data_IF_504361089541
#
_entry.id   IF_504361089541
#
_cell.length_a   1.000
_cell.length_b   1.000
_cell.length_c   1.000
_cell.angle_alpha   90.00
_cell.angle_beta   90.00
_cell.angle_gamma   90.00
#
_symmetry.space_group_name_H-M   'P 1'
#
loop_
_entity.id
_entity.type
_entity.pdbx_description
1 polymer ?
#
# COMPACT_ATOMS: atom_id res chain seq x y z
N UNK A 1 -3.16 -4.00 3.46
CA UNK A 1 -1.93 -3.65 4.71
C UNK A 1 -2.68 -3.01 5.85
N UNK A 2 -2.64 -3.64 6.70
CA UNK A 2 -3.41 -2.97 7.93
C UNK A 2 -2.44 -2.43 9.27
N UNK A 3 -2.71 -1.50 10.12
CA UNK A 3 -1.52 -1.12 11.32
C UNK A 3 -2.20 -1.50 12.29
N UNK A 4 -3.00 -2.29 12.27
CA UNK A 4 -3.79 -3.16 13.65
C UNK A 4 -3.73 -4.71 13.29
N UNK A 5 -3.11 -5.06 14.79
CA UNK A 5 -3.04 -6.74 14.45
C UNK A 5 -4.35 -7.67 14.04
N UNK A 6 -4.31 -8.65 13.29
CA UNK A 6 -5.65 -9.42 13.22
C UNK A 6 -5.85 -10.66 14.43
N UNK A 7 -7.03 -10.85 14.72
CA UNK A 7 -8.12 -10.89 13.04
C UNK A 7 -8.97 -9.46 13.01
N UNK A 8 -8.66 -8.58 13.94
CA UNK A 8 -9.60 -7.94 13.97
C UNK A 8 -9.43 -6.44 12.98
N UNK A 9 -10.17 -5.97 12.81
CA UNK A 9 -10.38 -4.84 11.27
C UNK A 9 -10.58 -3.96 11.62
N UNK A 10 -9.68 -2.61 11.50
CA UNK A 10 -9.97 -1.61 12.61
C UNK A 10 -9.86 -0.24 11.08
N UNK A 11 -10.70 0.78 11.22
CA UNK A 11 -12.34 1.22 12.19
C UNK A 11 -12.92 -0.24 11.62
N UNK A 12 -14.18 -0.54 12.72
CA UNK A 12 -15.18 -2.05 11.97
C UNK A 12 -15.83 -1.81 10.78
N UNK A 13 -15.97 -0.45 10.48
CA UNK A 13 -17.20 -0.31 9.32
C UNK A 13 -16.26 -0.89 8.17
N UNK A 14 -15.25 -1.33 8.12
CA UNK A 14 -14.33 -1.79 6.73
C UNK A 14 -14.25 -3.44 7.22
N UNK A 15 -14.89 -3.74 8.06
CA UNK A 15 -15.02 -5.43 7.72
C UNK A 15 -15.75 -6.30 6.52
N UNK A 16 -16.75 -5.37 6.44
CA UNK A 16 -17.12 -6.20 4.75
C UNK A 16 -16.40 -5.84 3.83
N UNK A 17 -15.68 -4.61 3.63
CA UNK A 17 -14.43 -4.52 2.74
C UNK A 17 -13.41 -5.49 2.94
N UNK A 18 -12.87 -5.87 4.10
CA UNK A 18 -12.19 -6.52 4.70
C UNK A 18 -12.00 -8.21 4.25
N UNK A 19 -13.28 -8.46 4.37
CA UNK A 19 -14.89 -9.98 3.51
C UNK A 19 -14.44 -10.12 2.17
N UNK A 20 -14.74 -9.17 1.52
CA UNK A 20 -14.97 -9.45 0.23
C UNK A 20 -13.40 -9.10 -0.19
N UNK A 21 -12.71 -8.53 0.06
CA UNK A 21 -11.20 -8.45 -0.43
C UNK A 21 -10.54 -10.06 -0.55
N UNK A 22 -11.02 -11.12 1.03
CA UNK A 22 -10.12 -12.50 1.18
C UNK A 22 -11.54 -13.19 0.15
N UNK A 23 -12.75 -12.99 0.08
CA UNK A 23 -13.80 -13.44 -1.20
C UNK A 23 -13.06 -13.68 -2.25
N UNK A 24 -12.16 -12.62 -2.77
CA UNK A 24 -12.25 -12.65 -4.40
C UNK A 24 -10.46 -12.80 -4.30
N UNK A 25 -9.94 -13.70 -3.57
CA UNK A 25 -8.09 -14.11 -3.18
C UNK A 25 -7.66 -13.24 -2.46
N UNK A 26 -8.23 -12.11 -2.41
CA UNK A 26 -7.05 -11.13 -1.68
C UNK A 26 -6.78 -11.85 -0.60
N UNK A 27 -5.97 -10.73 -0.01
CA UNK A 27 -5.50 -10.91 1.64
C UNK A 27 -5.55 -9.89 2.18
N UNK A 28 -5.25 -10.04 3.74
CA UNK A 28 -5.16 -9.10 4.56
C UNK A 28 -3.69 -9.01 5.48
N UNK A 29 -2.83 -8.25 5.59
CA UNK A 29 -1.34 -8.60 5.84
C UNK A 29 -1.32 -6.96 7.03
N UNK A 30 -0.56 -7.73 8.39
CA UNK A 30 -0.13 -6.55 9.22
C UNK A 30 1.18 -7.44 9.47
N UNK A 31 2.07 -6.50 10.04
CA UNK A 31 3.80 -6.77 10.80
C UNK A 31 3.21 -6.72 12.13
N UNK A 32 2.11 -6.35 13.05
CA UNK A 32 2.06 -6.27 14.21
C UNK A 32 1.23 -8.43 14.99
N UNK A 33 1.87 -8.95 16.04
CA UNK A 33 1.65 -9.25 16.36
C UNK A 33 0.23 -9.50 17.16
N UNK A 34 -0.87 -10.62 17.50
CA UNK A 34 -1.91 -10.29 17.66
C UNK A 34 -2.23 -9.82 18.87
N UNK A 35 -1.34 -10.06 19.49
CA UNK A 35 -1.41 -9.53 21.54
C UNK A 35 -0.85 -7.85 21.21
N UNK A 36 -0.17 -7.56 20.30
CA UNK A 36 -0.12 -6.02 20.16
C UNK A 36 -1.07 -5.01 20.50
N UNK A 37 -0.72 -4.21 21.19
CA UNK A 37 -1.84 -3.01 21.44
C UNK A 37 -1.27 -2.41 20.67
N UNK A 38 -2.85 -1.51 19.88
CA UNK A 38 -2.60 -0.85 18.48
C UNK A 38 -2.27 0.62 19.09
N UNK A 39 -1.15 1.55 18.54
CA UNK A 39 -1.06 2.54 19.23
C UNK A 39 -1.23 3.62 17.68
N UNK A 40 -1.29 5.08 17.80
CA UNK A 40 -1.43 5.84 16.70
C UNK A 40 -0.11 5.72 15.83
N UNK A 41 1.26 5.57 16.60
CA UNK A 41 2.05 5.26 15.13
C UNK A 41 2.62 4.12 14.35
N UNK A 42 1.48 3.24 14.40
CA UNK A 42 1.33 2.15 13.48
C UNK A 42 0.69 2.06 12.30
N UNK A 43 0.19 3.92 12.45
CA UNK A 43 -0.49 4.01 11.03
C UNK A 43 0.63 4.95 10.00
N UNK A 44 1.77 5.27 10.65
CA UNK A 44 3.04 5.65 10.00
C UNK A 44 3.92 4.66 9.67
N UNK A 45 4.77 4.11 11.00
CA UNK A 45 5.06 2.57 10.49
C UNK A 45 4.91 1.95 9.07
N UNK A 46 3.38 1.73 9.55
CA UNK A 46 2.87 0.51 8.34
C UNK A 46 2.99 1.03 6.82
N UNK A 47 2.96 2.71 6.69
CA UNK A 47 3.24 2.81 5.77
C UNK A 47 4.10 2.84 4.70
N UNK A 48 5.85 2.87 5.44
CA UNK A 48 6.28 1.95 4.69
C UNK A 48 6.18 0.87 3.97
N UNK A 49 5.40 -0.11 4.29
CA UNK A 49 5.42 -1.45 3.88
C UNK A 49 4.82 -1.11 2.95
N UNK A 50 3.80 -0.36 2.83
CA UNK A 50 2.65 -0.15 1.37
C UNK A 50 3.72 0.44 -0.02
N UNK A 51 4.38 1.56 0.80
CA UNK A 51 5.59 2.34 -0.22
C UNK A 51 6.72 0.87 -0.75
N UNK A 52 7.29 0.00 -0.10
CA UNK A 52 7.91 -0.79 -0.26
C UNK A 52 6.93 -1.75 -1.04
N UNK A 53 6.11 -2.79 -1.04
CA UNK A 53 5.45 -3.39 -2.12
C UNK A 53 4.65 -2.42 -2.76
N UNK A 54 4.45 -1.32 -2.96
CA UNK A 54 3.93 -0.91 -4.36
C UNK A 54 5.50 -0.58 -5.20
N UNK A 55 4.56 -0.56 -6.90
CA UNK A 55 5.26 -0.22 -8.05
C UNK A 55 5.94 1.45 -7.60
N UNK A 56 5.05 2.22 -7.29
CA UNK A 56 5.52 3.62 -7.25
C UNK A 56 4.38 4.30 -6.34
N UNK A 57 4.12 5.18 -5.90
CA UNK A 57 3.26 6.09 -4.95
C UNK A 57 2.96 7.41 -6.20
N UNK A 58 1.25 7.43 -5.63
CA UNK A 58 0.76 8.44 -6.17
C UNK A 58 -0.09 9.07 -5.39
N UNK A 59 0.43 10.88 -5.12
CA UNK A 59 -0.19 11.51 -4.37
C UNK A 59 -0.94 12.63 -4.94
N UNK A 60 -2.44 11.94 -4.98
CA UNK A 60 -3.67 12.84 -5.78
C UNK A 60 -3.60 13.95 -5.19
N UNK A 61 -3.89 14.37 -4.01
CA UNK A 61 -4.37 15.52 -2.83
C UNK A 61 -3.71 15.30 -1.36
N UNK A 62 -2.78 16.40 -1.04
CA UNK A 62 -2.08 16.19 0.75
C UNK A 62 -2.41 18.41 0.89
N UNK A 63 -2.91 18.20 1.80
CA UNK A 63 -2.03 19.33 2.67
C UNK A 63 -0.51 19.62 3.13
N UNK A 64 0.17 20.62 3.11
CA UNK A 64 1.75 20.43 3.36
C UNK A 64 2.31 19.29 4.47
N UNK A 65 1.21 19.11 5.39
CA UNK A 65 1.01 18.29 6.67
C UNK A 65 0.47 17.22 6.37
N UNK A 66 0.06 16.31 5.42
CA UNK A 66 -0.56 15.03 5.49
C UNK A 66 0.09 14.16 5.09
N UNK A 67 -0.39 13.37 5.91
CA UNK A 67 -0.16 11.94 6.26
C UNK A 67 0.23 11.00 5.03
N UNK A 68 -0.35 11.43 3.82
CA UNK A 68 -0.16 10.58 2.32
C UNK A 68 1.63 10.91 2.02
N UNK A 69 2.14 12.45 2.89
CA UNK A 69 3.33 12.91 2.33
C UNK A 69 4.53 12.01 2.86
N UNK A 70 4.14 11.13 4.04
CA UNK A 70 4.96 10.43 4.80
C UNK A 70 5.23 8.81 3.77
N UNK A 71 4.17 8.95 3.08
CA UNK A 71 4.38 7.08 2.24
C UNK A 71 5.31 7.87 0.89
N UNK A 72 4.96 9.32 0.55
CA UNK A 72 5.92 8.86 -0.55
C UNK A 72 6.99 9.68 -0.29
N UNK A 73 7.17 9.97 1.00
CA UNK A 73 9.18 10.04 1.32
C UNK A 73 9.57 8.30 1.71
N UNK A 74 8.46 7.68 2.13
CA UNK A 74 8.92 6.30 2.35
C UNK A 74 9.54 5.64 0.82
N UNK A 75 8.36 5.80 -0.04
CA UNK A 75 8.48 5.17 -1.42
C UNK A 75 10.21 5.92 -2.15
N UNK A 76 10.24 7.36 -2.14
CA UNK A 76 11.42 8.24 -2.30
C UNK A 76 12.69 7.24 -1.72
N UNK A 77 12.47 6.80 -0.74
CA UNK A 77 13.65 6.63 0.45
C UNK A 77 13.64 4.53 -0.34
N UNK A 78 12.79 4.17 -0.51
CA UNK A 78 13.60 3.16 -1.34
C UNK A 78 13.51 3.19 -2.89
N UNK A 79 13.40 3.84 -3.19
CA UNK A 79 13.82 4.06 -4.83
C UNK A 79 12.72 3.51 -5.70
N UNK A 80 11.63 4.16 -4.73
CA UNK A 80 10.23 3.80 -5.85
C UNK A 80 9.59 4.90 -6.81
N UNK A 81 9.26 5.18 -7.65
CA UNK A 81 8.44 6.33 -8.22
C UNK A 81 7.43 7.20 -7.57
N UNK A 82 7.38 8.09 -7.49
CA UNK A 82 6.85 8.84 -6.61
C UNK A 82 6.26 9.72 -7.85
N UNK A 83 5.09 10.02 -7.77
CA UNK A 83 4.23 10.68 -8.63
C UNK A 83 3.09 11.65 -7.79
N UNK A 84 2.80 13.05 -8.22
CA UNK A 84 1.86 14.05 -7.55
C UNK A 84 1.05 14.59 -8.53
N UNK A 85 -0.25 14.74 -8.14
CA UNK A 85 -1.33 15.32 -9.19
C UNK A 85 -0.94 17.05 -9.07
N UNK A 86 -0.82 17.70 -10.08
CA UNK A 86 -0.66 19.11 -9.24
C UNK A 86 -2.13 19.80 -9.06
N UNK A 87 -2.34 20.73 -8.38
CA UNK A 87 -3.28 21.62 -8.09
C UNK A 87 -3.15 22.80 -8.06
N UNK A 88 -4.09 23.84 -7.84
CA UNK A 88 -4.31 25.03 -7.44
C UNK A 88 -3.49 25.56 -6.82
N UNK A 89 -2.25 26.69 -7.11
CA UNK A 89 -1.46 27.03 -6.13
C UNK A 89 -1.92 27.71 -4.88
N UNK A 90 -3.47 28.18 -5.16
CA UNK A 90 -3.67 28.88 -3.79
C UNK A 90 -4.72 27.61 -2.69
N UNK A 91 -4.68 26.88 -3.63
CA UNK A 91 -5.34 25.45 -2.62
C UNK A 91 -4.69 24.42 -1.53
N UNK A 92 -4.99 24.90 -0.23
CA UNK A 92 -3.90 24.88 0.67
C UNK A 92 -4.13 23.26 0.69
N UNK A 93 -5.34 22.31 0.06
CA UNK A 93 -5.29 21.00 -0.21
C UNK A 93 -3.94 20.37 -1.14
N UNK A 94 -3.73 21.23 -1.96
CA UNK A 94 -3.01 20.84 -2.78
C UNK A 94 -1.79 21.26 -2.86
N UNK A 95 -1.24 22.14 -1.55
CA UNK A 95 0.14 22.48 -1.33
C UNK A 95 1.04 21.37 -1.14
N UNK A 96 0.55 20.73 -0.67
CA UNK A 96 1.69 19.06 -0.82
C UNK A 96 2.26 18.47 -1.67
N UNK A 97 1.25 18.49 -2.46
CA UNK A 97 1.70 17.92 -4.22
C UNK A 97 2.20 18.38 -4.87
N UNK A 98 1.75 19.86 -4.39
CA UNK A 98 2.65 21.20 -5.30
C UNK A 98 4.15 21.35 -4.43
N UNK A 99 4.35 21.04 -4.08
CA UNK A 99 5.92 20.86 -2.77
C UNK A 99 6.35 19.69 -2.90
N UNK A 100 5.69 18.53 -3.37
CA UNK A 100 6.79 17.54 -4.24
C UNK A 100 7.37 17.76 -5.50
N UNK A 101 6.44 17.95 -6.33
CA UNK A 101 7.08 18.09 -7.56
C UNK A 101 7.68 20.03 -7.71
N UNK A 102 7.54 20.67 -7.08
CA UNK A 102 8.56 21.84 -6.82
C UNK A 102 9.83 21.42 -6.44
N UNK A 103 10.26 20.90 -5.56
CA UNK A 103 11.28 20.52 -5.31
C UNK A 103 11.53 18.92 -5.82
N UNK A 104 11.16 18.73 -6.99
CA UNK A 104 11.32 17.34 -7.86
C UNK A 104 11.73 15.82 -6.96
N UNK A 105 10.57 15.87 -6.11
CA UNK A 105 10.77 14.83 -5.22
C UNK A 105 9.16 13.87 -5.78
N UNK A 106 8.82 14.48 -6.62
CA UNK A 106 7.47 13.97 -7.12
C UNK A 106 7.21 14.38 -8.46
N UNK A 107 7.58 13.30 -9.37
CA UNK A 107 6.85 13.40 -11.19
C UNK A 107 5.70 13.73 -11.23
N UNK A 108 5.24 15.08 -11.97
CA UNK A 108 3.90 15.85 -12.34
C UNK A 108 3.18 14.75 -13.28
N UNK A 109 2.37 14.12 -12.65
CA UNK A 109 1.02 13.25 -13.74
C UNK A 109 0.01 14.02 -13.79
N UNK A 110 -0.89 13.71 -14.71
CA UNK A 110 -2.11 14.54 -15.17
C UNK A 110 -3.18 13.25 -15.60
N UNK A 111 -2.45 11.86 -16.12
CA UNK A 111 -3.23 11.17 -16.75
C UNK A 111 -2.50 10.09 -16.04
N UNK A 112 -3.04 8.38 -16.81
CA UNK A 112 -2.88 7.67 -16.81
C UNK A 112 -1.63 6.96 -17.41
N UNK A 113 -1.51 7.60 -18.52
CA UNK A 113 -0.53 7.37 -19.44
C UNK A 113 0.86 8.01 -18.83
N UNK A 114 0.46 9.43 -17.83
CA UNK A 114 1.38 9.66 -17.51
C UNK A 114 2.81 8.23 -16.47
N UNK A 115 1.27 8.08 -15.38
CA UNK A 115 1.89 6.85 -14.61
C UNK A 115 2.66 5.74 -15.52
N UNK A 116 2.11 5.30 -16.63
CA UNK A 116 2.25 4.03 -17.21
C UNK A 116 3.59 4.07 -17.73
N UNK A 117 3.98 5.81 -18.27
CA UNK A 117 5.06 6.12 -18.70
C UNK A 117 6.23 6.18 -17.83
N UNK A 118 6.42 6.46 -16.72
CA UNK A 118 6.71 6.69 -15.71
C UNK A 118 7.27 5.66 -15.29
N UNK A 119 6.62 4.44 -14.76
CA UNK A 119 6.23 3.35 -14.48
C UNK A 119 7.05 2.16 -15.69
N UNK A 120 6.96 3.02 -16.78
CA UNK A 120 7.49 2.36 -17.51
C UNK A 120 6.68 0.50 -17.89
N UNK A 121 5.26 0.58 -17.74
CA UNK A 121 4.61 -0.50 -17.83
C UNK A 121 4.07 -0.52 -19.44
N UNK A 122 4.29 -2.03 -19.82
CA UNK A 122 4.11 -2.05 -21.27
C UNK A 122 2.60 -2.66 -21.34
N UNK A 123 1.50 -2.13 -21.89
CA UNK A 123 -0.09 -2.30 -21.47
C UNK A 123 -0.25 -3.39 -23.21
N UNK A 124 0.78 -3.24 -23.84
CA UNK A 124 0.32 -4.08 -24.84
C UNK A 124 0.62 -5.57 -24.58
N UNK A 125 1.94 -5.50 -23.85
CA UNK A 125 2.25 -7.34 -23.45
C UNK A 125 0.87 -7.82 -22.91
N UNK A 126 0.20 -9.12 -23.21
CA UNK A 126 -1.02 -9.83 -22.67
C UNK A 126 -0.26 -9.96 -21.65
N UNK A 127 -1.57 -9.98 -20.35
CA UNK A 127 -1.30 -10.24 -18.90
C UNK A 127 -0.69 -11.84 -18.97
N UNK A 128 0.35 -11.60 -18.53
CA UNK A 128 1.33 -12.82 -17.76
C UNK A 128 0.79 -13.78 -17.59
N UNK A 129 0.23 -14.78 -17.85
CA UNK A 129 -1.05 -15.89 -17.57
C UNK A 129 -0.57 -16.06 -16.08
N UNK A 130 -1.35 -15.85 -15.28
CA UNK A 130 -1.15 -15.90 -13.84
C UNK A 130 -0.27 -17.51 -13.77
N UNK A 131 0.69 -17.36 -12.95
CA UNK A 131 1.36 -18.39 -12.69
C UNK A 131 0.49 -19.08 -12.14
N UNK A 132 0.46 -20.44 -12.72
CA UNK A 132 -0.63 -21.68 -11.90
C UNK A 132 -0.53 -20.98 -10.47
N UNK A 133 -1.20 -21.15 -9.21
CA UNK A 133 -0.71 -21.30 -8.27
C UNK A 133 -0.21 -22.19 -7.11
N UNK A 134 1.03 -22.43 -7.16
CA UNK A 134 1.76 -23.12 -6.56
C UNK A 134 1.24 -24.49 -5.59
N UNK A 135 1.26 -25.63 -6.06
CA UNK A 135 0.40 -26.69 -5.09
C UNK A 135 0.73 -26.09 -3.72
N UNK A 136 -0.39 -25.76 -2.79
CA UNK A 136 -0.50 -25.86 -1.35
C UNK A 136 0.40 -27.16 -1.40
N UNK A 137 1.88 -26.73 -0.27
CA UNK A 137 2.97 -27.87 0.11
C UNK A 137 1.06 -29.04 0.84
N UNK A 138 1.40 -29.72 0.88
CA UNK A 138 0.59 -31.23 1.97
C UNK A 138 2.22 -31.40 3.04
N UNK A 139 1.27 -30.25 3.96
CA UNK A 139 1.93 -30.70 5.47
C UNK A 139 1.96 -32.26 5.65
N UNK A 140 3.62 -32.57 6.31
CA UNK A 140 3.50 -33.94 6.96
C UNK A 140 2.46 -34.11 8.22
N UNK A 141 1.64 -35.01 8.90
CA UNK A 141 1.19 -35.04 9.80
C UNK A 141 1.87 -34.24 10.99
N UNK A 142 3.25 -34.11 11.35
CA UNK A 142 3.41 -33.68 12.50
C UNK A 142 3.68 -32.10 11.92
N UNK A 143 3.53 -31.62 10.50
CA UNK A 143 3.94 -30.31 10.45
C UNK A 143 2.18 -29.70 10.86
N UNK A 144 1.16 -30.48 10.77
CA UNK A 144 -0.40 -30.39 11.17
C UNK A 144 -0.38 -30.04 12.27
N UNK A 145 0.10 -30.82 13.07
CA UNK A 145 0.16 -30.55 14.64
C UNK A 145 0.75 -29.63 15.58
N UNK A 146 1.48 -28.97 14.96
CA UNK A 146 2.01 -27.58 15.08
C UNK A 146 0.82 -26.13 15.31
N UNK A 147 -0.04 -26.16 14.23
CA UNK A 147 -0.98 -25.54 13.75
C UNK A 147 -1.92 -25.38 15.05
N UNK A 148 -2.34 -26.11 15.86
CA UNK A 148 -3.25 -26.37 16.91
C UNK A 148 -2.41 -25.73 18.09
N UNK A 149 -1.40 -25.26 18.33
CA UNK A 149 -0.85 -24.36 19.20
C UNK A 149 -0.80 -23.03 19.34
N UNK A 150 -1.45 -22.51 18.24
CA UNK A 150 -1.55 -20.53 17.59
C UNK A 150 -3.12 -20.60 17.42
N UNK A 151 -3.69 -20.60 18.61
CA UNK A 151 -5.05 -19.82 18.57
C UNK A 151 -5.00 -18.81 19.81
#
# INVERSE_FOLDING_TARGET
>A
MLANPLPEVTPAQHTAVARDILDHGGALVTELHSQTRQNGTAYIARNRIIAGLSAGCIVVESPDSGGSLVTAHCADDYDRSVMAVPGRATDRMSAGTNHLIRNRKAQLVLTADDIVRELMWDLGAEPATLRPKPATPQLTPDETGDRKSVV
#
